data_IF_919193843406
#
_entry.id   IF_919193843406
#
_cell.length_a   1.000
_cell.length_b   1.000
_cell.length_c   1.000
_cell.angle_alpha   90.00
_cell.angle_beta   90.00
_cell.angle_gamma   90.00
#
_symmetry.space_group_name_H-M   'P 1'
#
loop_
_entity.id
_entity.type
_entity.pdbx_description
1 polymer ?
#
# COMPACT_ATOMS: atom_id res chain seq x y z
N UNK A 1 -4.48 20.57 -14.07
CA UNK A 1 -4.89 21.63 -12.64
C UNK A 1 -3.45 21.42 -12.00
N UNK A 2 -3.46 22.75 -11.96
CA UNK A 2 -1.71 23.53 -11.71
C UNK A 2 -1.61 23.26 -10.29
N UNK A 3 -0.51 23.09 -9.94
CA UNK A 3 -0.02 22.65 -8.16
C UNK A 3 -0.61 23.69 -7.72
N UNK A 4 -1.44 23.36 -6.38
CA UNK A 4 -2.29 24.33 -5.60
C UNK A 4 -1.12 25.27 -5.39
N UNK A 5 -1.93 26.61 -5.36
CA UNK A 5 -0.71 27.68 -4.81
C UNK A 5 -0.76 27.36 -3.16
N UNK A 6 0.13 27.34 -2.50
CA UNK A 6 0.25 27.32 -1.14
C UNK A 6 1.84 26.47 -0.85
N UNK A 7 1.84 25.21 -0.95
CA UNK A 7 3.01 24.40 -1.17
C UNK A 7 4.51 24.32 -2.14
N UNK A 8 4.94 25.26 -2.12
CA UNK A 8 6.19 25.54 -2.90
C UNK A 8 7.01 24.39 -2.59
N UNK A 9 6.94 23.01 -3.69
CA UNK A 9 7.74 22.17 -3.28
C UNK A 9 9.62 22.25 -3.32
N UNK A 10 10.31 21.91 -1.98
CA UNK A 10 11.75 22.47 -2.69
C UNK A 10 11.91 21.03 -3.11
N UNK A 11 12.90 21.65 -4.23
CA UNK A 11 14.10 20.56 -5.28
C UNK A 11 15.19 20.50 -4.67
N UNK A 12 15.89 19.94 -4.43
CA UNK A 12 17.42 20.04 -4.18
C UNK A 12 17.88 19.05 -5.12
N UNK A 13 19.15 19.55 -5.84
CA UNK A 13 20.00 18.90 -7.32
C UNK A 13 21.04 19.14 -7.14
N UNK A 14 21.72 17.58 -6.80
CA UNK A 14 22.82 16.87 -6.40
C UNK A 14 23.89 16.29 -7.75
N UNK A 15 24.83 17.33 -8.11
CA UNK A 15 25.23 16.64 -9.36
C UNK A 15 26.54 17.47 -9.32
N UNK A 16 27.89 16.89 -10.03
CA UNK A 16 29.48 17.58 -9.85
C UNK A 16 29.35 18.36 -10.93
N UNK A 17 28.21 18.65 -12.04
CA UNK A 17 28.58 19.24 -13.01
C UNK A 17 27.59 20.59 -12.86
N UNK A 18 28.21 21.78 -12.53
CA UNK A 18 27.38 23.08 -12.43
C UNK A 18 26.68 23.66 -13.34
N UNK A 19 27.17 23.64 -14.67
CA UNK A 19 25.97 23.36 -16.00
C UNK A 19 25.14 22.67 -15.95
N UNK A 20 25.05 21.33 -15.51
CA UNK A 20 23.95 21.00 -15.47
C UNK A 20 22.78 21.24 -14.68
N UNK A 21 23.24 20.88 -12.96
CA UNK A 21 22.86 21.40 -12.38
C UNK A 21 22.03 22.98 -12.09
N UNK A 22 22.68 24.21 -12.91
CA UNK A 22 21.74 25.29 -13.10
C UNK A 22 21.14 25.61 -13.98
N UNK A 23 21.35 24.65 -14.78
CA UNK A 23 19.99 24.30 -16.45
C UNK A 23 18.91 23.96 -16.06
N UNK A 24 18.93 22.51 -15.32
CA UNK A 24 18.03 22.04 -14.88
C UNK A 24 16.90 23.20 -13.58
N UNK A 25 18.07 23.94 -12.83
CA UNK A 25 17.57 24.46 -11.49
C UNK A 25 16.72 25.73 -12.50
N UNK A 26 17.46 26.29 -13.51
CA UNK A 26 16.77 27.58 -14.24
C UNK A 26 15.15 26.79 -14.49
N UNK A 27 15.25 25.93 -15.73
CA UNK A 27 13.97 25.12 -15.81
C UNK A 27 12.92 25.38 -14.69
N UNK A 28 13.55 24.36 -13.67
CA UNK A 28 12.55 24.38 -12.70
C UNK A 28 11.88 25.34 -11.30
N UNK A 29 12.98 26.22 -11.70
CA UNK A 29 12.87 27.85 -11.04
C UNK A 29 11.04 28.47 -11.72
N UNK A 30 11.25 28.36 -13.14
CA UNK A 30 10.58 28.88 -14.25
C UNK A 30 8.87 28.22 -13.93
N UNK A 31 9.19 27.11 -13.25
CA UNK A 31 8.34 26.45 -13.11
C UNK A 31 7.58 26.60 -11.69
N UNK A 32 8.10 27.61 -11.11
CA UNK A 32 7.48 28.56 -9.36
C UNK A 32 7.99 27.31 -8.24
N UNK A 33 8.81 26.41 -8.40
CA UNK A 33 9.32 25.39 -7.45
C UNK A 33 10.57 26.08 -6.99
N UNK A 34 10.76 25.91 -5.77
CA UNK A 34 12.07 26.20 -4.75
C UNK A 34 13.10 25.86 -4.94
N UNK A 35 14.11 25.76 -5.55
CA UNK A 35 15.65 24.55 -5.87
C UNK A 35 16.53 25.28 -5.98
N UNK A 36 17.26 24.51 -4.69
CA UNK A 36 18.74 24.47 -4.45
C UNK A 36 19.27 23.21 -5.25
N UNK A 37 20.55 24.11 -5.47
CA UNK A 37 21.79 23.19 -5.89
C UNK A 37 23.01 23.19 -5.08
N UNK A 38 23.78 21.58 -4.96
CA UNK A 38 25.02 21.06 -4.23
C UNK A 38 25.85 20.27 -5.11
N UNK A 39 27.09 20.71 -5.78
CA UNK A 39 27.84 20.24 -6.80
C UNK A 39 28.79 19.28 -6.14
N UNK A 40 28.92 19.40 -4.52
CA UNK A 40 29.63 18.54 -3.77
C UNK A 40 29.24 17.83 -3.12
N UNK A 41 28.88 16.15 -3.30
CA UNK A 41 28.19 15.26 -2.14
C UNK A 41 28.22 14.91 -0.83
N UNK A 42 29.35 15.76 -0.27
CA UNK A 42 29.98 15.68 1.31
C UNK A 42 28.89 16.65 1.77
N UNK A 43 29.37 17.47 1.15
CA UNK A 43 28.06 18.86 1.31
C UNK A 43 26.28 18.62 2.15
N UNK A 44 26.08 17.38 1.24
CA UNK A 44 24.54 17.12 1.34
C UNK A 44 24.07 16.79 2.24
N UNK A 45 24.74 16.01 3.35
CA UNK A 45 24.04 15.66 4.91
C UNK A 45 24.26 16.95 5.44
N UNK A 46 24.91 17.93 5.30
CA UNK A 46 24.74 18.99 6.11
C UNK A 46 23.25 20.06 6.05
N UNK A 47 23.65 20.22 4.40
CA UNK A 47 22.54 21.20 3.73
C UNK A 47 21.47 20.19 4.42
N UNK A 48 20.89 18.71 4.69
CA UNK A 48 19.86 18.22 4.96
C UNK A 48 19.24 18.52 6.15
N UNK A 49 20.41 19.30 7.59
CA UNK A 49 20.28 19.28 8.91
C UNK A 49 19.26 20.46 9.01
N UNK A 50 19.89 21.66 8.21
CA UNK A 50 18.61 22.87 7.84
C UNK A 50 17.60 22.68 7.13
N UNK A 51 18.16 21.93 5.89
CA UNK A 51 16.18 22.19 5.22
C UNK A 51 16.72 21.01 4.60
N UNK A 52 14.99 20.62 4.72
CA UNK A 52 14.17 19.51 4.29
C UNK A 52 13.69 19.50 2.82
N UNK A 53 13.95 19.27 1.58
CA UNK A 53 13.50 19.25 0.42
C UNK A 53 12.67 18.49 0.15
N UNK A 54 11.21 18.43 -0.56
CA UNK A 54 10.98 17.35 -0.80
C UNK A 54 11.28 16.40 -1.77
N UNK A 55 11.98 17.22 -2.55
CA UNK A 55 12.25 15.86 -3.62
C UNK A 55 13.98 15.82 -3.95
N UNK A 56 14.98 14.95 -4.04
CA UNK A 56 16.43 15.23 -4.28
C UNK A 56 16.89 14.85 -5.97
N UNK A 57 17.13 15.54 -6.75
CA UNK A 57 17.55 14.66 -7.81
C UNK A 57 19.05 14.41 -7.79
N UNK A 58 19.38 13.07 -7.78
CA UNK A 58 20.72 12.75 -7.59
C UNK A 58 21.42 12.16 -8.65
N UNK A 59 23.06 12.58 -8.81
CA UNK A 59 23.77 11.48 -9.86
C UNK A 59 24.27 10.43 -9.36
N UNK A 60 24.45 9.93 -10.31
CA UNK A 60 25.09 8.73 -9.33
C UNK A 60 26.77 8.82 -9.39
N UNK A 61 27.07 9.34 -10.31
CA UNK A 61 28.60 9.65 -10.67
C UNK A 61 29.53 10.64 -10.27
N UNK A 62 29.36 10.60 -8.60
CA UNK A 62 30.55 12.00 -8.29
C UNK A 62 31.25 11.30 -7.87
N UNK A 63 32.59 12.42 -7.64
CA UNK A 63 34.16 12.29 -6.90
C UNK A 63 34.42 11.70 -5.77
N UNK A 64 33.27 11.84 -5.27
CA UNK A 64 33.61 11.59 -3.56
C UNK A 64 32.68 10.54 -2.44
N UNK A 65 31.39 10.50 -3.15
CA UNK A 65 30.41 9.60 -2.38
C UNK A 65 29.64 9.52 -3.90
N UNK A 66 29.02 8.31 -4.34
CA UNK A 66 28.29 7.98 -5.24
C UNK A 66 26.95 7.92 -4.89
N UNK A 67 26.25 8.36 -5.57
CA UNK A 67 24.70 8.84 -5.62
C UNK A 67 23.79 7.46 -4.86
N UNK A 68 24.27 6.35 -5.11
CA UNK A 68 23.70 5.07 -4.67
C UNK A 68 23.93 4.81 -2.92
N UNK A 69 25.43 5.54 -2.80
CA UNK A 69 25.27 5.26 -1.36
C UNK A 69 24.86 6.11 -0.42
N UNK A 70 25.23 8.24 -0.71
CA UNK A 70 24.56 8.65 -0.78
C UNK A 70 22.68 8.33 -0.32
N UNK A 71 21.83 7.83 -1.14
CA UNK A 71 20.47 7.86 -1.20
C UNK A 71 20.58 6.80 -0.33
N UNK A 72 21.20 5.99 -0.03
CA UNK A 72 20.70 4.86 1.02
C UNK A 72 21.08 5.86 2.67
N UNK A 73 22.45 6.38 2.91
CA UNK A 73 22.45 6.91 3.56
C UNK A 73 21.42 7.99 3.92
N UNK A 74 20.42 8.64 3.17
CA UNK A 74 19.29 9.54 3.27
C UNK A 74 17.70 8.22 3.93
N UNK A 75 18.15 7.72 3.08
CA UNK A 75 17.25 6.68 3.71
C UNK A 75 16.82 5.86 5.05
N UNK A 76 17.94 5.86 5.65
CA UNK A 76 18.43 5.20 6.50
C UNK A 76 17.94 5.86 8.06
N UNK A 77 18.03 7.16 7.80
CA UNK A 77 17.69 7.82 8.96
C UNK A 77 15.95 8.26 8.72
N UNK A 78 15.65 8.06 9.81
CA UNK A 78 14.52 8.48 10.30
C UNK A 78 13.90 9.61 9.75
N UNK A 79 14.40 10.51 9.68
CA UNK A 79 14.13 11.93 9.87
C UNK A 79 14.13 12.48 8.67
N UNK A 80 14.64 11.50 7.89
CA UNK A 80 15.08 12.14 6.30
C UNK A 80 14.85 11.12 5.34
N UNK A 81 13.72 10.12 5.96
CA UNK A 81 13.51 8.66 5.29
C UNK A 81 13.06 8.93 3.69
N UNK A 82 11.79 9.92 4.18
CA UNK A 82 10.57 10.51 3.45
C UNK A 82 10.87 10.96 2.12
N UNK A 83 11.99 11.49 2.41
CA UNK A 83 12.66 12.71 1.23
C UNK A 83 12.50 11.95 -0.10
N UNK A 84 11.83 12.22 -1.10
CA UNK A 84 11.69 11.29 -2.52
C UNK A 84 13.50 11.76 -3.59
N UNK A 85 14.01 10.65 -4.06
CA UNK A 85 14.86 10.37 -4.29
C UNK A 85 14.73 10.36 -5.50
N UNK A 86 15.13 10.61 -6.55
CA UNK A 86 15.70 10.39 -8.27
C UNK A 86 16.87 10.46 -8.86
N UNK A 87 17.42 9.34 -8.90
CA UNK A 87 18.90 9.44 -9.62
C UNK A 87 18.43 9.66 -11.08
N UNK A 88 19.61 10.47 -11.27
CA UNK A 88 19.62 10.68 -12.81
C UNK A 88 21.13 10.13 -13.19
N UNK A 89 21.41 9.63 -14.59
CA UNK A 89 22.65 9.41 -14.44
C UNK A 89 22.76 9.51 -16.58
N UNK A 90 23.85 9.72 -17.11
CA UNK A 90 24.13 9.31 -18.82
C UNK A 90 24.22 8.12 -19.14
N UNK A 91 24.22 7.06 -18.01
CA UNK A 91 24.20 5.84 -18.14
C UNK A 91 23.70 4.95 -17.55
N UNK A 92 22.32 4.59 -18.26
CA UNK A 92 21.74 3.84 -16.51
C UNK A 92 21.63 1.69 -17.36
N UNK A 93 22.49 1.14 -16.29
CA UNK A 93 22.77 -0.04 -17.02
C UNK A 93 21.85 -0.65 -15.79
N UNK A 94 20.74 -1.72 -16.05
CA UNK A 94 19.93 -2.27 -15.39
C UNK A 94 20.09 -2.41 -14.00
N UNK A 95 21.39 -3.53 -14.23
CA UNK A 95 22.23 -3.29 -12.10
C UNK A 95 22.21 -2.21 -11.46
N UNK A 96 22.53 -0.82 -12.66
CA UNK A 96 22.39 0.48 -11.58
C UNK A 96 21.16 0.76 -10.94
N UNK A 97 20.11 0.60 -11.92
CA UNK A 97 18.59 0.63 -11.58
C UNK A 97 18.12 -0.38 -10.36
N UNK A 98 18.55 -1.42 -10.36
CA UNK A 98 18.01 -2.33 -9.29
C UNK A 98 18.81 -1.93 -8.29
N UNK A 99 20.04 -1.00 -7.72
CA UNK A 99 20.84 -1.03 -6.91
C UNK A 99 20.37 0.02 -5.69
N UNK A 100 19.92 1.51 -6.92
CA UNK A 100 19.24 2.49 -6.63
C UNK A 100 17.94 2.44 -6.04
N UNK A 101 16.78 1.34 -6.54
CA UNK A 101 15.83 0.80 -5.90
C UNK A 101 16.00 0.33 -4.78
N UNK A 102 16.86 -0.27 -4.75
CA UNK A 102 17.19 -1.16 -2.75
C UNK A 102 17.81 0.05 -2.50
N UNK A 103 18.37 1.05 -2.78
CA UNK A 103 18.81 1.78 -1.73
C UNK A 103 17.98 2.92 -1.70
N UNK A 104 16.87 2.95 -1.92
CA UNK A 104 15.08 3.56 -1.80
C UNK A 104 15.26 4.99 -2.51
N UNK A 105 15.50 4.93 -3.86
CA UNK A 105 15.37 5.85 -5.22
C UNK A 105 13.77 5.52 -5.57
N UNK A 106 12.96 6.40 -5.84
CA UNK A 106 11.94 6.22 -6.38
C UNK A 106 11.57 6.05 -8.02
N UNK A 107 12.61 6.82 -8.56
CA UNK A 107 12.20 6.44 -10.03
C UNK A 107 14.02 6.93 -10.50
N UNK A 108 14.27 6.97 -12.25
CA UNK A 108 15.44 6.87 -12.84
C UNK A 108 14.99 7.84 -14.07
N UNK A 109 15.93 8.99 -14.19
CA UNK A 109 16.11 9.53 -15.13
C UNK A 109 17.25 9.63 -16.32
N UNK A 110 17.07 9.25 -17.24
CA UNK A 110 18.09 9.42 -18.46
C UNK A 110 18.85 10.88 -18.39
N UNK A 111 20.06 11.15 -18.67
CA UNK A 111 20.38 12.69 -18.95
C UNK A 111 20.72 13.06 -20.61
N UNK A 112 20.54 11.99 -21.32
CA UNK A 112 20.55 11.83 -22.75
C UNK A 112 18.99 12.46 -23.77
N UNK A 113 18.68 13.27 -23.18
CA UNK A 113 17.15 14.13 -23.60
C UNK A 113 18.11 15.16 -22.96
N UNK A 114 16.99 16.42 -24.01
CA UNK A 114 16.52 17.73 -23.50
C UNK A 114 16.79 18.00 -21.87
N UNK A 115 17.33 19.21 -21.48
CA UNK A 115 16.72 19.68 -20.05
C UNK A 115 15.64 20.03 -20.34
N UNK A 116 14.58 20.23 -20.69
CA UNK A 116 13.33 20.30 -21.14
C UNK A 116 12.13 18.64 -20.89
N UNK A 117 12.98 17.83 -21.11
CA UNK A 117 12.70 16.24 -21.00
C UNK A 117 12.62 16.02 -19.88
N UNK A 118 14.01 16.30 -19.22
CA UNK A 118 14.29 16.02 -17.86
C UNK A 118 13.53 16.82 -16.81
N UNK A 119 13.19 17.94 -17.27
CA UNK A 119 12.76 18.89 -16.20
C UNK A 119 10.63 18.08 -16.29
N UNK A 120 10.10 18.35 -17.21
CA UNK A 120 8.94 17.80 -17.44
C UNK A 120 8.41 15.88 -16.89
N UNK A 121 9.48 15.52 -16.56
CA UNK A 121 9.67 14.47 -16.22
C UNK A 121 9.54 14.52 -14.56
N UNK A 122 10.55 15.54 -14.28
CA UNK A 122 10.51 15.87 -12.61
C UNK A 122 9.42 16.20 -12.42
N UNK A 123 8.54 17.21 -13.19
CA UNK A 123 7.25 17.69 -13.13
C UNK A 123 6.28 16.85 -12.84
N UNK A 124 6.06 15.79 -13.68
CA UNK A 124 5.93 14.61 -13.96
C UNK A 124 5.31 14.00 -12.35
N UNK A 125 6.82 13.78 -12.09
CA UNK A 125 7.08 12.52 -10.67
C UNK A 125 6.77 13.24 -9.75
N UNK A 126 6.71 15.20 -9.37
CA UNK A 126 6.39 15.85 -8.57
C UNK A 126 4.83 15.47 -8.39
N UNK A 127 4.13 15.43 -9.57
CA UNK A 127 2.65 15.14 -9.61
C UNK A 127 1.77 14.18 -9.38
N UNK A 128 2.81 12.86 -9.42
CA UNK A 128 2.32 11.67 -8.70
C UNK A 128 1.44 11.30 -7.44
N UNK A 129 0.74 11.11 -7.39
CA UNK A 129 -0.37 10.52 -6.44
C UNK A 129 -0.56 9.56 -5.62
N UNK A 130 -0.33 9.45 -4.38
CA UNK A 130 -1.10 8.17 -4.01
C UNK A 130 -2.21 7.40 -4.40
N UNK A 131 -2.18 6.39 -4.70
CA UNK A 131 -3.82 6.32 -5.38
C UNK A 131 -4.36 4.88 -5.31
N UNK A 132 -5.28 4.54 -3.96
CA UNK A 132 -5.84 3.07 -3.96
C UNK A 132 -7.13 2.92 -4.95
N UNK A 133 -7.53 1.60 -5.39
CA UNK A 133 -8.41 1.32 -6.16
C UNK A 133 -9.05 0.19 -5.87
N UNK A 134 -10.28 0.46 -5.45
CA UNK A 134 -10.89 -1.55 -5.01
C UNK A 134 -11.10 -1.93 -6.43
N UNK A 135 -10.87 -3.06 -6.48
CA UNK A 135 -11.17 -4.07 -7.82
C UNK A 135 -12.20 -5.65 -6.68
N UNK A 136 -11.98 -5.25 -5.40
CA UNK A 136 -13.11 -6.26 -4.78
C UNK A 136 -13.32 -6.18 -3.27
N UNK A 137 -14.52 -6.07 -3.01
CA UNK A 137 -15.03 -5.45 -1.65
C UNK A 137 -15.79 -6.19 -0.50
N UNK A 138 -16.08 -7.49 -1.27
CA UNK A 138 -16.72 -8.64 -0.68
C UNK A 138 -16.42 -9.14 -0.01
N UNK A 139 -16.70 -10.15 1.46
CA UNK A 139 -16.35 -11.11 1.95
C UNK A 139 -16.69 -12.34 1.84
N UNK A 140 -16.22 -12.90 2.15
CA UNK A 140 -16.06 -14.82 2.18
C UNK A 140 -16.55 -15.20 0.96
N UNK A 141 -17.83 -15.03 0.01
CA UNK A 141 -17.43 -15.40 -1.35
C UNK A 141 -18.19 -14.08 -2.37
N UNK A 142 -17.65 -14.64 -3.51
CA UNK A 142 -18.24 -13.65 -4.39
C UNK A 142 -19.32 -14.03 -4.81
N UNK A 143 -20.36 -12.20 -4.59
CA UNK A 143 -21.90 -11.90 -4.74
C UNK A 143 -22.09 -10.73 -5.54
N UNK A 144 -22.09 -11.48 -7.10
CA UNK A 144 -22.60 -10.74 -7.86
C UNK A 144 -24.06 -10.99 -8.06
N UNK A 145 -24.95 -9.69 -8.12
CA UNK A 145 -26.48 -9.60 -8.43
C UNK A 145 -26.81 -8.21 -8.58
N UNK A 146 -28.06 -8.06 -8.64
CA UNK A 146 -28.70 -6.85 -9.04
C UNK A 146 -28.72 -5.93 -8.08
N UNK A 147 -28.86 -6.65 -6.83
CA UNK A 147 -28.67 -5.39 -5.18
C UNK A 147 -27.10 -4.98 -5.32
N UNK A 148 -25.95 -5.41 -5.95
CA UNK A 148 -24.64 -5.55 -5.03
C UNK A 148 -23.85 -4.64 -6.31
N UNK A 149 -24.34 -4.20 -7.20
CA UNK A 149 -24.03 -3.04 -8.34
C UNK A 149 -23.15 -2.03 -7.65
N UNK A 150 -23.58 -1.47 -6.54
CA UNK A 150 -23.42 0.07 -6.90
C UNK A 150 -21.90 -0.41 -5.57
N UNK A 151 -21.65 -2.02 -4.77
CA UNK A 151 -20.66 -2.02 -3.57
C UNK A 151 -19.58 -2.73 -4.49
N UNK A 152 -20.15 -3.74 -5.42
CA UNK A 152 -19.66 -4.85 -5.61
C UNK A 152 -19.80 -6.43 -5.72
N UNK A 153 -19.42 -7.05 -6.34
CA UNK A 153 -19.62 -8.25 -5.61
C UNK A 153 -18.06 -9.49 -5.95
N UNK A 154 -17.35 -8.77 -6.41
CA UNK A 154 -15.72 -9.36 -6.17
C UNK A 154 -15.56 -9.64 -4.70
N UNK A 155 -14.59 -10.38 -4.63
CA UNK A 155 -14.03 -10.39 -2.51
C UNK A 155 -12.20 -10.05 -2.98
N UNK A 156 -11.96 -9.73 -2.01
CA UNK A 156 -11.33 -8.65 -1.55
C UNK A 156 -9.61 -8.58 -2.95
N UNK A 157 -9.95 -7.55 -3.25
CA UNK A 157 -8.61 -6.91 -4.13
C UNK A 157 -8.41 -5.54 -3.88
N UNK A 158 -7.44 -4.69 -3.50
CA UNK A 158 -7.18 -3.52 -3.22
C UNK A 158 -5.79 -3.03 -3.95
N UNK A 159 -5.68 -2.38 -5.09
CA UNK A 159 -4.71 -1.83 -5.81
C UNK A 159 -3.87 -0.68 -5.12
N UNK A 160 -3.00 -0.57 -4.45
CA UNK A 160 -2.14 0.54 -4.15
C UNK A 160 -0.96 1.00 -5.20
N UNK A 161 -1.24 2.37 -5.55
CA UNK A 161 0.44 2.89 -6.49
C UNK A 161 0.69 3.94 -5.76
N UNK A 162 1.73 3.58 -5.49
CA UNK A 162 2.75 5.01 -4.98
C UNK A 162 3.15 6.00 -6.21
N UNK A 163 2.63 5.67 -7.61
CA UNK A 163 3.54 6.48 -8.31
C UNK A 163 5.00 5.82 -8.84
N UNK A 164 5.07 4.86 -8.39
CA UNK A 164 6.18 4.18 -8.75
C UNK A 164 6.21 3.58 -9.58
N UNK A 165 7.50 2.28 -10.72
CA UNK A 165 7.52 0.90 -11.37
C UNK A 165 6.51 -0.46 -10.94
N UNK A 166 6.32 0.16 -9.86
CA UNK A 166 5.27 -0.88 -9.47
C UNK A 166 4.01 -1.31 -8.67
N UNK A 167 3.35 -2.55 -8.77
CA UNK A 167 2.11 -2.28 -8.31
C UNK A 167 1.67 -3.18 -6.46
N UNK A 168 1.65 -2.46 -6.07
CA UNK A 168 0.67 -3.05 -4.45
C UNK A 168 -0.91 -3.73 -4.70
N UNK A 169 -0.23 -4.91 -4.20
CA UNK A 169 -1.87 -5.20 -4.30
C UNK A 169 -2.25 -6.01 -3.01
N UNK A 170 -3.13 -5.93 -1.96
CA UNK A 170 -3.51 -6.55 -0.83
C UNK A 170 -5.05 -7.65 -1.08
N UNK A 171 -4.57 -8.86 -0.96
CA UNK A 171 -5.33 -10.03 -1.35
C UNK A 171 -5.48 -10.15 -3.00
N UNK A 172 -5.41 -11.46 -3.39
CA UNK A 172 -5.59 -11.93 -4.34
C UNK A 172 -7.05 -12.78 -4.55
N UNK A 173 -8.08 -12.14 -4.05
CA UNK A 173 -9.60 -12.57 -4.23
C UNK A 173 -10.37 -12.29 -5.75
N UNK A 174 -11.36 -12.99 -5.65
CA UNK A 174 -12.08 -12.91 -7.65
C UNK A 174 -11.53 -11.37 -8.64
N UNK A 175 -11.61 -10.32 -7.17
CA UNK A 175 -11.30 -9.31 -7.95
C UNK A 175 -10.10 -8.86 -8.69
N UNK A 176 -8.86 -9.41 -8.29
CA UNK A 176 -7.46 -9.33 -8.86
C UNK A 176 -7.73 -9.44 -10.16
N UNK A 177 -8.87 -10.49 -10.84
CA UNK A 177 -9.00 -11.16 -12.15
C UNK A 177 -9.17 -9.29 -13.09
N UNK A 178 -10.47 -8.72 -12.55
CA UNK A 178 -10.53 -7.02 -13.14
C UNK A 178 -9.36 -5.99 -13.09
N UNK A 179 -8.28 -6.41 -12.28
CA UNK A 179 -7.25 -5.77 -12.38
C UNK A 179 -6.27 -6.17 -12.73
N UNK A 180 -5.89 -7.70 -12.88
CA UNK A 180 -5.24 -8.40 -14.17
C UNK A 180 -5.39 -7.94 -15.59
N UNK A 181 -7.16 -7.60 -16.14
CA UNK A 181 -7.01 -6.80 -17.12
C UNK A 181 -6.72 -5.99 -17.27
N UNK A 182 -7.19 -4.65 -16.63
CA UNK A 182 -6.42 -4.15 -16.06
C UNK A 182 -4.96 -3.30 -16.69
N UNK A 183 -4.06 -4.04 -16.15
CA UNK A 183 -2.67 -4.10 -15.84
C UNK A 183 -2.30 -4.74 -17.56
N UNK A 184 -2.85 -5.45 -17.97
CA UNK A 184 -2.38 -6.24 -19.52
C UNK A 184 -2.56 -5.04 -20.26
N UNK A 185 -4.17 -4.79 -20.17
CA UNK A 185 -4.44 -3.40 -21.21
C UNK A 185 -3.78 -2.17 -21.01
N UNK A 186 -3.08 -2.05 -19.60
CA UNK A 186 -2.28 -0.41 -19.61
C UNK A 186 -1.18 -0.42 -19.41
N UNK A 187 -0.21 -1.69 -18.94
CA UNK A 187 1.14 -1.76 -19.45
C UNK A 187 1.72 -2.97 -19.71
N UNK A 188 2.80 -2.41 -21.00
CA UNK A 188 3.61 -3.09 -21.31
C UNK A 188 4.22 -4.58 -20.37
N UNK A 189 5.00 -3.97 -19.22
CA UNK A 189 5.33 -4.90 -18.37
C UNK A 189 4.88 -4.53 -16.86
N UNK A 190 4.74 -5.43 -15.72
CA UNK A 190 4.04 -5.49 -14.78
C UNK A 190 5.48 -6.10 -13.68
N UNK A 191 5.87 -4.93 -13.00
CA UNK A 191 6.44 -5.64 -11.54
C UNK A 191 5.02 -5.41 -10.78
N UNK A 192 5.34 -6.24 -9.48
CA UNK A 192 3.84 -6.24 -8.23
C UNK A 192 4.02 -6.88 -7.18
N UNK A 193 3.94 -6.24 -6.03
CA UNK A 193 4.66 -6.82 -4.82
C UNK A 193 2.54 -7.32 -4.05
N UNK A 194 2.24 -8.49 -4.29
CA UNK A 194 1.13 -9.69 -3.53
C UNK A 194 1.29 -9.08 -2.05
N UNK A 195 0.23 -8.84 -1.21
CA UNK A 195 0.58 -8.93 0.19
C UNK A 195 -1.08 -9.52 0.24
N UNK A 196 -0.67 -10.88 0.65
CA UNK A 196 -1.87 -11.83 1.05
C UNK A 196 -2.42 -11.47 2.77
N UNK A 197 -3.21 -11.48 3.52
CA UNK A 197 -3.77 -10.94 4.90
C UNK A 197 -3.33 -12.69 5.58
N UNK A 198 -4.30 -13.77 4.87
CA UNK A 198 -4.16 -14.90 5.21
C UNK A 198 -4.94 -16.18 4.04
N UNK A 199 -5.15 -17.17 4.23
CA UNK A 199 -5.27 -18.14 2.86
C UNK A 199 -7.14 -18.53 2.61
N UNK A 200 -7.83 -17.94 3.25
CA UNK A 200 -9.25 -18.31 2.97
C UNK A 200 -9.37 -17.80 1.67
N UNK A 201 -10.43 -18.68 0.99
CA UNK A 201 -10.87 -18.98 -0.43
C UNK A 201 -10.67 -17.13 -0.86
N UNK A 202 -12.03 -16.74 -0.50
CA UNK A 202 -12.16 -15.41 -1.10
C UNK A 202 -10.76 -14.21 -1.03
N UNK A 203 -9.60 -14.49 -0.12
CA UNK A 203 -8.61 -13.96 -0.47
C UNK A 203 -7.65 -14.26 -1.33
N UNK A 204 -7.27 -15.46 -2.13
CA UNK A 204 -6.78 -16.15 -2.88
C UNK A 204 -7.46 -16.29 -3.85
N UNK A 205 -8.55 -16.92 -3.96
CA UNK A 205 -9.56 -17.83 -5.29
C UNK A 205 -9.20 -16.93 -6.63
N UNK A 206 -8.85 -15.84 -6.77
CA UNK A 206 -8.53 -14.90 -8.03
C UNK A 206 -6.98 -14.95 -8.83
N UNK A 207 -6.27 -15.49 -7.87
CA UNK A 207 -5.15 -15.76 -8.18
C UNK A 207 -4.49 -16.76 -9.61
N UNK A 208 -5.58 -17.64 -9.48
CA UNK A 208 -5.49 -18.77 -10.89
C UNK A 208 -5.87 -18.30 -12.39
N UNK A 209 -6.62 -16.82 -11.65
CA UNK A 209 -7.14 -16.21 -12.79
C UNK A 209 -6.52 -14.62 -13.53
N UNK A 210 -5.21 -14.61 -12.27
CA UNK A 210 -4.64 -13.30 -12.49
C UNK A 210 -3.29 -13.33 -14.21
N UNK A 211 -4.19 -13.05 -15.43
CA UNK A 211 -3.39 -12.99 -16.24
C UNK A 211 -1.96 -11.97 -16.37
N UNK A 212 -1.54 -11.60 -15.43
CA UNK A 212 -0.55 -10.93 -15.75
C UNK A 212 0.51 -11.87 -15.33
N UNK A 213 0.35 -13.11 -14.18
CA UNK A 213 1.32 -13.99 -13.92
C UNK A 213 1.50 -14.63 -14.60
N UNK A 214 0.93 -14.76 -15.79
CA UNK A 214 1.39 -16.07 -17.04
C UNK A 214 2.08 -15.63 -18.25
N UNK A 215 2.59 -13.92 -17.95
CA UNK A 215 3.07 -13.53 -19.16
C UNK A 215 5.00 -13.19 -18.67
N UNK A 216 5.92 -13.92 -19.21
CA UNK A 216 7.05 -13.78 -19.17
C UNK A 216 7.51 -12.87 -18.56
N UNK A 217 7.45 -11.52 -18.64
CA UNK A 217 7.72 -10.54 -18.33
C UNK A 217 7.73 -9.76 -17.30
N UNK A 218 6.64 -10.23 -16.79
CA UNK A 218 6.43 -10.08 -15.53
C UNK A 218 7.10 -10.23 -14.29
N UNK A 219 7.04 -9.58 -13.07
CA UNK A 219 7.36 -9.94 -12.11
C UNK A 219 7.00 -9.64 -11.00
N UNK A 220 6.89 -10.90 -10.07
CA UNK A 220 5.97 -10.60 -8.81
C UNK A 220 6.80 -11.22 -7.16
N UNK A 221 6.27 -10.70 -6.28
CA UNK A 221 6.90 -11.06 -5.05
C UNK A 221 5.51 -11.32 -4.47
N UNK A 222 5.15 -12.45 -3.86
CA UNK A 222 4.34 -12.85 -3.15
C UNK A 222 4.52 -12.65 -1.51
N UNK A 223 3.88 -11.90 -0.87
CA UNK A 223 4.13 -11.79 0.60
C UNK A 223 2.36 -12.73 1.27
N UNK A 224 3.06 -13.31 2.42
CA UNK A 224 1.78 -13.71 3.42
C UNK A 224 2.64 -14.22 4.17
N UNK A 225 1.56 -15.16 5.09
CA UNK A 225 2.31 -15.96 6.56
C UNK A 225 2.53 -17.48 6.07
N UNK A 226 4.12 -17.83 6.90
CA UNK A 226 3.98 -19.05 7.33
C UNK A 226 4.51 -19.48 8.08
N UNK A 227 3.89 -21.08 8.35
CA UNK A 227 4.51 -21.29 9.77
C UNK A 227 4.94 -23.24 9.45
N UNK A 228 5.18 -23.68 10.34
CA UNK A 228 5.58 -24.94 10.57
C UNK A 228 4.69 -26.26 9.50
N UNK A 229 3.40 -26.00 9.66
CA UNK A 229 2.29 -26.55 8.85
C UNK A 229 1.87 -25.90 7.15
N UNK A 230 1.89 -24.68 7.32
CA UNK A 230 1.64 -23.98 6.14
C UNK A 230 2.53 -23.01 5.86
N UNK A 231 2.86 -23.43 4.36
CA UNK A 231 4.38 -22.63 3.36
C UNK A 231 3.11 -22.18 2.12
N UNK A 232 3.93 -20.60 2.38
CA UNK A 232 3.24 -19.51 1.43
C UNK A 232 2.97 -20.39 -0.16
N UNK A 233 4.08 -21.15 -0.72
CA UNK A 233 4.59 -21.38 -2.24
C UNK A 233 3.24 -22.36 -2.31
N UNK A 234 3.49 -23.50 -1.24
CA UNK A 234 2.56 -24.49 -1.17
C UNK A 234 1.27 -24.40 -0.92
N UNK A 235 0.62 -23.89 -0.53
CA UNK A 235 -0.80 -23.44 -0.36
C UNK A 235 -1.02 -22.65 -1.70
N UNK A 236 -0.71 -21.95 -2.01
CA UNK A 236 -1.21 -20.98 -3.96
C UNK A 236 -0.66 -22.45 -4.71
N UNK A 237 0.35 -23.14 -4.40
CA UNK A 237 0.39 -24.57 -5.39
C UNK A 237 -1.05 -25.22 -5.09
N UNK A 238 -1.61 -25.43 -4.09
CA UNK A 238 -2.59 -26.89 -3.86
C UNK A 238 -4.08 -26.04 -4.10
N UNK A 239 -4.48 -24.84 -4.45
CA UNK A 239 -5.37 -24.15 -4.78
C UNK A 239 -5.42 -24.31 -6.26
N UNK A 240 -4.05 -24.66 -7.04
CA UNK A 240 -3.94 -24.75 -8.48
C UNK A 240 -3.62 -26.47 -9.03
N UNK A 241 -3.64 -27.28 -8.00
CA UNK A 241 -3.45 -28.66 -8.31
C UNK A 241 -4.95 -28.99 -9.21
N UNK A 242 -4.72 -29.92 -10.40
CA UNK A 242 -5.41 -30.62 -11.31
C UNK A 242 -6.87 -30.68 -11.38
N UNK A 243 -7.16 -31.21 -9.70
CA UNK A 243 -8.45 -31.34 -9.21
C UNK A 243 -9.21 -29.96 -8.98
N UNK A 244 -9.27 -28.96 -8.64
CA UNK A 244 -9.53 -28.01 -8.62
C UNK A 244 -9.22 -27.25 -9.93
N UNK A 245 -7.96 -26.89 -10.38
CA UNK A 245 -8.22 -26.19 -11.41
C UNK A 245 -6.80 -26.67 -12.81
N UNK A 246 -7.17 -26.67 -13.99
CA UNK A 246 -6.20 -27.09 -15.09
C UNK A 246 -4.98 -26.94 -15.29
N UNK A 247 -4.33 -25.68 -14.75
CA UNK A 247 -3.38 -25.54 -15.00
C UNK A 247 -2.30 -24.93 -13.23
N UNK A 248 -1.26 -25.89 -13.31
CA UNK A 248 -0.65 -25.75 -12.41
C UNK A 248 0.16 -24.58 -11.82
N UNK A 249 0.33 -24.24 -11.08
CA UNK A 249 1.19 -22.98 -10.78
C UNK A 249 2.69 -22.63 -11.34
N UNK A 250 3.11 -23.73 -11.76
CA UNK A 250 4.17 -24.02 -12.39
C UNK A 250 4.61 -23.78 -13.80
N UNK A 251 2.95 -23.10 -14.36
CA UNK A 251 3.13 -22.57 -16.05
C UNK A 251 2.44 -20.94 -15.57
N UNK A 252 3.18 -20.77 -14.26
CA UNK A 252 2.92 -19.28 -14.48
C UNK A 252 4.35 -18.57 -15.13
N UNK A 253 4.11 -17.42 -16.70
CA UNK A 253 5.05 -17.29 -17.43
C UNK A 253 6.15 -16.16 -16.68
N UNK A 254 5.54 -15.14 -15.95
CA UNK A 254 5.76 -14.46 -15.02
C UNK A 254 7.00 -15.62 -13.92
N UNK A 255 8.25 -14.29 -13.86
CA UNK A 255 8.74 -14.52 -12.52
C UNK A 255 8.38 -14.53 -11.36
N UNK A 256 8.19 -15.55 -10.31
CA UNK A 256 7.26 -15.36 -8.97
C UNK A 256 8.20 -15.56 -7.76
N UNK A 257 8.20 -14.83 -6.58
CA UNK A 257 8.99 -15.24 -5.75
C UNK A 257 8.29 -15.02 -4.11
N UNK A 258 8.20 -15.77 -3.73
CA UNK A 258 7.41 -15.88 -2.18
C UNK A 258 8.23 -15.33 -1.16
N UNK A 259 8.02 -14.56 -0.53
CA UNK A 259 8.23 -13.92 0.64
C UNK A 259 7.70 -14.26 1.99
N UNK A 260 8.19 -14.76 2.85
CA UNK A 260 7.07 -15.06 4.01
C UNK A 260 7.41 -13.86 4.99
N UNK A 261 6.22 -13.59 5.47
CA UNK A 261 6.25 -12.21 6.72
C UNK A 261 5.56 -13.05 7.93
N UNK A 262 6.36 -12.48 8.99
CA UNK A 262 5.82 -12.37 10.44
C UNK A 262 5.60 -11.13 10.78
N UNK A 263 5.06 -10.74 12.26
CA UNK A 263 4.96 -9.38 12.81
C UNK A 263 5.96 -8.80 12.36
N UNK A 264 6.16 -7.62 11.96
CA UNK A 264 7.70 -6.78 12.11
C UNK A 264 7.75 -5.33 11.29
N UNK A 265 8.68 -4.54 10.78
CA UNK A 265 8.76 -3.22 10.03
C UNK A 265 9.84 -4.14 8.79
N UNK A 266 9.49 -3.95 8.04
CA UNK A 266 10.05 -3.94 6.39
C UNK A 266 10.25 -3.15 5.63
N UNK A 267 11.51 -3.06 4.95
CA UNK A 267 12.01 -1.96 3.66
C UNK A 267 11.20 -2.64 2.21
N UNK A 268 10.55 -2.57 1.46
CA UNK A 268 10.02 -2.51 0.57
C UNK A 268 9.99 -1.39 -1.01
N UNK A 269 11.64 -1.90 -1.98
CA UNK A 269 11.32 -0.84 -2.79
C UNK A 269 11.74 0.33 -1.62
N UNK A 270 10.53 1.88 -2.28
CA UNK A 270 10.46 2.98 -2.01
C UNK A 270 9.14 3.44 -0.56
N UNK A 271 9.17 1.97 -0.17
CA UNK A 271 7.82 1.86 0.61
C UNK A 271 8.31 1.38 2.20
N UNK A 272 7.47 1.68 3.59
CA UNK A 272 8.27 1.03 4.44
C UNK A 272 6.52 0.28 4.99
N UNK A 273 6.96 -1.19 5.22
CA UNK A 273 5.81 -1.81 5.79
C UNK A 273 5.69 -2.21 7.25
N UNK A 274 4.76 -1.66 7.89
CA UNK A 274 4.65 -2.37 9.27
C UNK A 274 3.40 -3.57 8.95
N UNK A 275 3.80 -4.56 9.71
CA UNK A 275 2.42 -5.78 10.12
C UNK A 275 2.35 -5.71 11.37
N UNK A 276 0.93 -6.34 11.61
CA UNK A 276 0.40 -6.67 12.56
C UNK A 276 -0.42 -8.04 12.65
N UNK A 277 -0.64 -9.03 13.54
CA UNK A 277 -1.61 -10.17 13.37
C UNK A 277 -2.52 -9.65 14.54
N UNK A 278 -3.77 -10.15 12.98
CA UNK A 278 -5.19 -9.69 13.18
C UNK A 278 -5.90 -10.91 14.19
N UNK A 279 -7.10 -10.54 15.22
CA UNK A 279 -7.75 -11.20 15.57
C UNK A 279 -8.86 -12.27 14.79
N UNK A 280 -8.77 -13.06 14.00
CA UNK A 280 -9.20 -14.19 13.03
C UNK A 280 -8.84 -15.36 13.03
N UNK A 281 -9.49 -16.61 13.05
CA UNK A 281 -9.23 -18.10 13.31
C UNK A 281 -8.18 -18.56 12.62
N UNK A 282 -7.27 -17.80 11.57
CA UNK A 282 -6.51 -18.80 11.20
C UNK A 282 -5.45 -17.77 10.87
N UNK A 283 -4.23 -17.31 10.77
CA UNK A 283 -2.91 -16.79 10.85
C UNK A 283 -3.30 -15.65 9.79
N UNK A 284 -3.14 -14.55 10.59
CA UNK A 284 -3.77 -13.51 9.46
C UNK A 284 -2.73 -11.91 9.48
N UNK A 285 -2.30 -11.36 8.99
CA UNK A 285 -2.02 -9.94 8.91
C UNK A 285 -2.34 -8.92 8.62
N UNK A 286 -2.27 -8.14 9.40
CA UNK A 286 -2.64 -6.33 8.65
C UNK A 286 -1.54 -5.98 8.04
N UNK A 287 -1.23 -4.59 7.49
CA UNK A 287 -0.43 -4.46 6.85
C UNK A 287 -0.67 -2.53 7.09
N UNK A 288 0.31 -2.12 7.35
CA UNK A 288 0.78 -0.53 7.92
C UNK A 288 1.79 -0.20 6.31
N UNK A 289 1.27 0.37 5.61
CA UNK A 289 2.44 1.24 4.47
C UNK A 289 2.78 2.20 4.60
N UNK A 290 3.82 2.88 4.73
CA UNK A 290 4.15 3.99 5.02
C UNK A 290 5.07 4.46 3.79
N UNK A 291 4.08 5.44 3.36
CA UNK A 291 5.16 6.28 2.03
C UNK A 291 5.16 7.80 2.04
N UNK A 292 5.89 8.53 1.63
CA UNK A 292 6.09 10.17 1.34
C UNK A 292 5.06 10.47 2.59
N UNK A 293 5.32 10.48 3.93
CA UNK A 293 4.95 10.56 5.00
C UNK A 293 3.24 10.40 5.14
N UNK A 294 2.80 9.78 3.89
CA UNK A 294 1.17 8.84 4.13
C UNK A 294 1.59 7.47 5.00
N UNK A 295 0.64 7.41 5.70
CA UNK A 295 0.28 5.73 6.37
C UNK A 295 -1.45 5.72 5.81
N UNK A 296 -1.07 4.49 5.23
CA UNK A 296 -2.21 3.90 4.71
C UNK A 296 -2.32 2.33 5.55
N UNK A 297 -3.54 1.84 6.15
CA UNK A 297 -3.82 0.57 6.47
C UNK A 297 -4.70 -0.05 5.57
N UNK A 298 -4.00 -1.44 5.86
CA UNK A 298 -5.10 -2.34 5.11
C UNK A 298 -5.45 -3.77 6.51
N UNK A 299 -6.82 -3.75 7.04
CA UNK A 299 -6.85 -3.85 8.07
C UNK A 299 -8.48 -5.13 8.03
N UNK A 300 -8.48 -6.17 7.19
CA UNK A 300 -9.53 -7.09 6.78
C UNK A 300 -9.23 -7.88 7.57
N UNK A 301 -10.84 -8.99 8.14
CA UNK A 301 -10.30 -10.25 8.51
C UNK A 301 -10.49 -10.21 10.09
N UNK A 302 -10.94 -9.11 10.44
CA UNK A 302 -10.66 -8.72 11.81
C UNK A 302 -11.78 -8.47 13.15
N UNK A 303 -11.51 -9.53 14.21
CA UNK A 303 -12.60 -9.52 15.15
C UNK A 303 -11.57 -8.69 16.46
N UNK A 304 -12.53 -7.43 16.63
CA UNK A 304 -12.52 -6.63 18.10
C UNK A 304 -12.76 -7.59 19.25
N UNK A 305 -12.13 -7.47 20.42
CA UNK A 305 -12.22 -7.91 21.31
C UNK A 305 -13.69 -7.09 22.33
N UNK A 306 -14.95 -7.04 22.14
CA UNK A 306 -15.52 -6.25 22.42
C UNK A 306 -16.31 -6.48 23.82
N UNK A 307 -16.24 -8.15 24.31
CA UNK A 307 -16.64 -8.19 26.06
C UNK A 307 -16.31 -9.35 26.11
N UNK A 308 -15.32 -9.50 27.01
CA UNK A 308 -14.92 -10.27 27.88
C UNK A 308 -15.74 -10.99 29.03
N UNK A 309 -16.36 -12.92 28.74
CA UNK A 309 -17.56 -13.11 30.04
C UNK A 309 -17.33 -14.43 30.07
N UNK A 310 -15.98 -15.03 29.73
CA UNK A 310 -15.76 -16.41 29.60
C UNK A 310 -14.67 -16.49 30.97
N UNK A 311 -14.86 -17.78 31.75
CA UNK A 311 -13.74 -18.21 32.88
C UNK A 311 -12.24 -17.59 32.26
N UNK A 312 -11.41 -17.31 33.49
CA UNK A 312 -10.16 -17.64 32.84
C UNK A 312 -9.86 -19.24 32.51
N UNK A 313 -9.09 -19.11 31.11
CA UNK A 313 -8.59 -20.94 31.50
C UNK A 313 -7.04 -20.58 32.66
N UNK A 314 -6.89 -21.44 33.29
CA UNK A 314 -5.90 -21.26 33.99
C UNK A 314 -4.94 -21.37 33.42
N UNK A 315 -3.93 -20.18 33.46
CA UNK A 315 -2.46 -20.25 33.33
C UNK A 315 -2.48 -18.73 32.05
N UNK A 316 -3.74 -17.72 31.59
CA UNK A 316 -3.96 -17.41 30.48
C UNK A 316 -3.37 -15.89 30.89
N UNK A 317 -2.54 -14.75 31.10
CA UNK A 317 -2.00 -13.85 31.27
C UNK A 317 -3.20 -12.62 30.82
N UNK A 318 -4.23 -12.25 30.67
CA UNK A 318 -4.79 -11.00 30.23
C UNK A 318 -5.90 -10.84 31.08
N UNK A 319 -5.45 -9.51 31.20
CA UNK A 319 -6.16 -8.34 31.74
C UNK A 319 -6.25 -6.97 30.78
N UNK A 320 -7.67 -6.20 30.47
CA UNK A 320 -7.68 -5.11 29.88
C UNK A 320 -7.48 -5.66 28.17
N UNK A 321 -7.87 -5.01 27.40
CA UNK A 321 -7.88 -5.37 25.95
C UNK A 321 -6.59 -4.91 25.54
N UNK A 322 -5.81 -5.26 25.81
CA UNK A 322 -4.21 -5.27 25.33
C UNK A 322 -3.97 -5.29 23.61
N UNK A 323 -5.13 -6.50 22.95
CA UNK A 323 -4.85 -6.53 21.87
C UNK A 323 -5.58 -5.47 20.82
N UNK A 324 -6.65 -4.18 21.17
CA UNK A 324 -7.12 -3.66 20.69
C UNK A 324 -6.49 -2.41 20.72
N UNK A 325 -5.79 -2.06 21.97
CA UNK A 325 -4.83 -0.95 22.59
C UNK A 325 -3.68 -1.13 21.59
N UNK A 326 -3.50 -2.25 21.19
CA UNK A 326 -1.66 -2.55 20.35
C UNK A 326 -2.58 -2.13 19.00
N UNK A 327 -3.40 -3.05 18.68
CA UNK A 327 -4.44 -2.74 17.27
C UNK A 327 -4.22 -0.95 16.94
N UNK A 328 -4.79 -0.45 18.09
CA UNK A 328 -4.76 1.28 17.70
C UNK A 328 -4.13 2.30 17.39
N UNK A 329 -2.60 1.36 18.27
CA UNK A 329 -1.44 2.24 18.21
C UNK A 329 -0.68 1.76 16.74
N UNK A 330 -1.13 0.78 16.72
CA UNK A 330 -0.27 -0.12 15.37
C UNK A 330 -0.81 1.16 14.22
N UNK A 331 -2.45 1.33 13.98
CA UNK A 331 -3.20 2.41 12.88
C UNK A 331 -2.75 4.04 13.47
N UNK A 332 -2.63 3.84 14.33
CA UNK A 332 -2.49 5.54 14.97
C UNK A 332 -1.65 6.44 13.91
N UNK A 333 -3.18 7.81 13.93
CA UNK A 333 -2.65 8.98 12.60
C UNK A 333 -2.52 8.53 11.09
N UNK A 334 -3.09 6.92 10.79
CA UNK A 334 -3.03 7.16 9.87
C UNK A 334 -4.18 7.89 8.72
N UNK A 335 -3.76 7.92 7.56
CA UNK A 335 -4.45 8.78 6.58
C UNK A 335 -5.49 8.27 6.25
N UNK A 336 -5.23 6.78 6.24
CA UNK A 336 -6.55 6.44 5.43
C UNK A 336 -6.24 4.80 5.88
N UNK A 337 -7.17 4.21 6.28
CA UNK A 337 -7.40 2.63 6.63
C UNK A 337 -8.91 1.71 6.47
N UNK A 338 -8.10 1.13 5.78
CA UNK A 338 -9.16 -0.35 4.80
C UNK A 338 -9.73 -0.97 5.68
N UNK A 339 -10.79 -1.39 6.31
CA UNK A 339 -11.22 -2.18 7.19
C UNK A 339 -12.08 -3.20 7.46
N UNK A 340 -11.85 -4.31 7.86
CA UNK A 340 -13.05 -5.07 8.30
C UNK A 340 -14.41 -4.38 8.89
N UNK A 341 -15.45 -4.53 8.42
CA UNK A 341 -16.62 -3.73 8.88
C UNK A 341 -18.29 -4.64 8.64
N UNK A 342 -17.63 -6.17 8.35
CA UNK A 342 -18.68 -6.63 7.96
C UNK A 342 -20.33 -7.58 8.22
N UNK A 343 -20.40 -6.89 9.82
CA UNK A 343 -21.76 -6.79 10.55
C UNK A 343 -22.59 -5.56 11.15
N UNK A 344 -23.47 -5.48 11.07
CA UNK A 344 -24.28 -5.21 12.04
C UNK A 344 -23.94 -5.63 13.34
N UNK A 345 -24.24 -4.85 14.92
CA UNK A 345 -24.44 -5.23 16.19
C UNK A 345 -25.16 -6.49 16.18
N UNK A 346 -26.57 -6.53 15.59
CA UNK A 346 -27.17 -7.75 15.70
C UNK A 346 -27.01 -8.83 15.57
N UNK A 347 -26.34 -8.49 13.92
CA UNK A 347 -25.82 -9.98 13.38
C UNK A 347 -24.73 -10.71 14.03
N UNK A 348 -23.63 -9.95 14.55
CA UNK A 348 -22.32 -9.85 15.13
C UNK A 348 -22.56 -11.03 16.23
N UNK A 349 -23.92 -10.60 17.14
CA UNK A 349 -24.38 -11.26 18.36
C UNK A 349 -23.81 -13.14 18.06
N UNK A 350 -24.38 -13.58 17.27
CA UNK A 350 -24.47 -15.00 16.42
C UNK A 350 -23.13 -14.97 15.79
N UNK A 351 -22.69 -14.43 15.79
CA UNK A 351 -20.88 -14.34 14.83
C UNK A 351 -19.49 -14.28 15.43
N UNK A 352 -19.78 -14.41 16.64
CA UNK A 352 -18.79 -13.95 17.49
C UNK A 352 -17.82 -15.67 17.28
N UNK A 353 -16.36 -15.08 17.04
CA UNK A 353 -15.43 -15.99 17.11
C UNK A 353 -15.03 -16.17 15.77
N UNK A 354 -15.56 -15.74 14.65
CA UNK A 354 -15.53 -15.70 13.32
C UNK A 354 -14.51 -14.79 12.65
N UNK A 355 -14.18 -14.14 13.58
CA UNK A 355 -12.62 -13.12 12.90
C UNK A 355 -13.60 -11.77 12.48
N UNK A 356 -14.68 -11.35 12.24
CA UNK A 356 -15.05 -10.28 11.80
C UNK A 356 -15.73 -9.41 12.58
N UNK A 357 -15.89 -8.22 12.51
CA UNK A 357 -16.27 -7.26 13.30
C UNK A 357 -17.58 -5.95 13.06
N UNK A 358 -18.16 -5.77 14.24
CA UNK A 358 -19.41 -4.95 13.77
C UNK A 358 -18.78 -3.64 13.75
N UNK A 359 -19.54 -2.64 12.23
CA UNK A 359 -18.67 -1.78 12.11
C UNK A 359 -19.39 -0.66 12.76
N UNK A 360 -19.65 -0.58 14.21
CA UNK A 360 -20.26 0.33 15.29
C UNK A 360 -18.52 0.42 16.26
N UNK A 361 -18.12 -0.90 16.48
CA UNK A 361 -17.03 -1.37 17.07
C UNK A 361 -15.59 -0.58 16.24
N UNK A 362 -16.02 -1.19 15.06
CA UNK A 362 -14.93 -0.60 13.83
C UNK A 362 -15.03 0.98 14.16
N UNK A 363 -15.77 1.80 13.80
CA UNK A 363 -15.74 3.41 14.28
C UNK A 363 -15.35 3.64 15.58
N UNK A 364 -15.64 3.06 16.07
CA UNK A 364 -15.08 3.69 17.87
C UNK A 364 -13.63 3.63 17.37
N UNK A 365 -13.02 2.16 17.48
CA UNK A 365 -11.22 2.32 17.59
C UNK A 365 -10.82 2.80 16.47
N UNK A 366 -11.27 3.28 15.47
CA UNK A 366 -10.73 4.05 13.81
C UNK A 366 -10.43 5.77 14.64
N UNK A 367 -11.94 6.26 15.51
CA UNK A 367 -11.89 7.22 15.87
C UNK A 367 -10.72 7.31 17.28
N UNK A 368 -10.63 6.16 18.08
CA UNK A 368 -9.29 6.11 19.03
C UNK A 368 -8.14 6.28 18.58
N UNK A 369 -7.96 5.49 17.78
CA UNK A 369 -6.78 5.74 16.56
C UNK A 369 -6.70 6.87 15.90
N UNK A 370 -7.28 8.17 16.00
CA UNK A 370 -7.35 9.57 15.10
C UNK A 370 -7.18 9.15 13.61
N UNK A 371 -7.98 8.11 12.60
CA UNK A 371 -7.86 8.01 11.47
C UNK A 371 -8.49 8.79 10.69
N UNK A 372 -7.92 9.77 9.94
CA UNK A 372 -8.60 10.50 9.51
C UNK A 372 -9.40 10.24 7.87
N UNK A 373 -9.74 9.17 7.74
CA UNK A 373 -10.63 8.09 6.79
C UNK A 373 -10.44 6.62 6.44
N UNK A 374 -11.47 6.43 7.14
CA UNK A 374 -12.10 5.13 8.01
C UNK A 374 -12.92 4.48 6.38
N UNK A 375 -12.48 3.47 5.45
CA UNK A 375 -12.89 2.80 4.59
C UNK A 375 -13.94 1.38 4.82
N UNK A 376 -14.94 1.50 5.20
CA UNK A 376 -15.40 -0.11 5.84
C UNK A 376 -15.58 -0.83 4.28
N UNK A 377 -14.90 -2.21 4.88
CA UNK A 377 -14.70 -2.91 3.86
C UNK A 377 -15.12 -4.42 4.04
N UNK A 378 -14.73 -5.23 3.02
CA UNK A 378 -15.25 -6.99 3.41
C UNK A 378 -16.73 -7.10 3.81
N UNK A 379 -17.95 -6.57 3.20
CA UNK A 379 -18.77 -6.63 3.00
C UNK A 379 -19.62 -7.80 2.99
N UNK A 380 -20.20 -8.23 4.06
CA UNK A 380 -21.42 -9.23 4.08
C UNK A 380 -22.05 -9.82 2.82
N UNK A 381 -21.43 -10.96 2.06
CA UNK A 381 -22.27 -11.63 1.17
C UNK A 381 -24.10 -11.35 1.33
N UNK A 382 -24.52 -10.73 2.32
CA UNK A 382 -25.52 -10.70 2.18
C UNK A 382 -26.47 -9.16 2.30
N UNK A 383 -25.52 -8.47 2.20
CA UNK A 383 -25.90 -7.22 2.32
C UNK A 383 -26.16 -6.63 0.72
N UNK A 384 -27.11 -5.78 0.93
CA UNK A 384 -27.40 -5.41 -0.85
C UNK A 384 -26.91 -3.65 -0.62
N UNK A 385 -26.62 -3.23 -1.55
CA UNK A 385 -26.53 -1.69 -1.69
C UNK A 385 -26.97 -0.87 -0.54
N UNK A 386 -28.58 -1.17 -0.50
CA UNK A 386 -29.23 -0.25 -0.02
C UNK A 386 -28.82 -0.43 1.67
N UNK A 387 -28.04 -1.81 2.26
CA UNK A 387 -28.22 -1.97 3.51
C UNK A 387 -26.62 -1.18 3.79
N UNK A 388 -25.62 -1.69 2.68
CA UNK A 388 -24.37 -1.11 2.80
C UNK A 388 -24.15 0.69 3.55
N UNK A 389 -26.04 1.25 2.27
CA UNK A 389 -25.76 2.78 2.33
C UNK A 389 -26.47 2.91 3.74
N UNK A 390 -27.60 2.03 4.13
CA UNK A 390 -27.16 2.43 6.05
C UNK A 390 -26.84 2.11 6.91
N UNK A 391 -25.55 1.46 6.85
CA UNK A 391 -24.19 1.25 7.24
C UNK A 391 -23.60 2.76 7.39
N UNK A 392 -23.33 2.84 6.02
CA UNK A 392 -22.79 4.16 5.97
C UNK A 392 -22.64 5.77 6.18
N UNK A 393 -24.25 6.09 6.30
CA UNK A 393 -24.94 6.94 6.63
C UNK A 393 -25.40 7.05 8.38
N UNK A 394 -25.34 5.25 9.12
CA UNK A 394 -25.16 5.65 10.24
C UNK A 394 -23.59 5.86 10.86
N UNK A 395 -22.57 5.64 10.46
CA UNK A 395 -21.16 6.11 10.88
C UNK A 395 -21.43 7.46 10.36
N UNK A 396 -21.55 8.25 9.22
CA UNK A 396 -21.47 9.48 9.38
C UNK A 396 -22.37 9.91 10.44
N UNK A 397 -23.41 9.65 10.72
CA UNK A 397 -24.39 10.26 12.00
C UNK A 397 -23.88 10.34 13.32
N UNK A 398 -22.85 9.00 13.70
CA UNK A 398 -21.94 9.32 14.64
C UNK A 398 -20.81 9.69 14.54
N UNK A 399 -20.57 10.06 13.75
CA UNK A 399 -19.00 11.00 13.49
C UNK A 399 -19.49 12.07 13.32
N UNK A 400 -20.63 12.97 12.67
CA UNK A 400 -21.11 13.92 13.26
C UNK A 400 -21.87 14.33 14.63
N UNK A 401 -22.54 13.54 15.48
CA UNK A 401 -22.52 13.78 16.61
C UNK A 401 -21.76 13.87 17.89
N UNK A 402 -20.21 13.05 17.34
CA UNK A 402 -19.23 13.00 18.23
C UNK A 402 -18.36 13.89 17.93
N UNK A 403 -18.81 14.82 16.87
CA UNK A 403 -17.79 16.03 16.64
C UNK A 403 -16.45 16.05 16.52
N UNK A 404 -15.81 14.52 16.09
CA UNK A 404 -14.86 14.23 15.43
C UNK A 404 -14.26 14.13 13.79
N UNK A 405 -13.19 14.93 13.65
CA UNK A 405 -12.67 15.02 12.35
C UNK A 405 -12.31 13.86 11.76
N UNK A 406 -13.28 13.33 11.07
CA UNK A 406 -13.30 11.88 10.34
C UNK A 406 -13.95 11.59 9.23
N UNK A 407 -13.43 11.16 8.23
CA UNK A 407 -14.34 10.72 7.02
C UNK A 407 -14.84 9.66 6.98
N UNK A 408 -15.42 8.63 6.45
CA UNK A 408 -16.00 7.82 6.58
C UNK A 408 -17.01 7.06 5.01
N UNK A 409 -16.31 6.13 4.69
CA UNK A 409 -17.01 5.23 3.43
C UNK A 409 -16.84 3.64 3.21
N UNK A 410 -18.15 3.14 2.96
CA UNK A 410 -18.18 1.92 2.22
C UNK A 410 -16.75 1.65 1.11
N UNK A 411 -16.02 1.14 1.06
CA UNK A 411 -15.40 0.65 0.05
C UNK A 411 -16.27 -0.04 -1.51
N UNK A 412 -16.48 0.48 -2.43
CA UNK A 412 -16.74 0.48 -3.99
C UNK A 412 -16.00 -0.24 -4.99
N UNK A 413 -16.28 -1.46 -5.78
CA UNK A 413 -15.69 -1.57 -6.93
C UNK A 413 -15.72 -0.61 -7.79
N UNK A 414 -14.64 -0.19 -8.11
CA UNK A 414 -13.73 0.99 -9.41
C UNK A 414 -13.91 2.79 -8.74
N UNK A 415 -13.82 2.19 -7.09
CA UNK A 415 -13.51 3.63 -6.29
C UNK A 415 -12.05 3.69 -6.11
N UNK A 416 -11.51 5.22 -6.45
CA UNK A 416 -10.29 5.62 -6.53
C UNK A 416 -10.67 6.70 -5.55
N UNK A 417 -9.46 6.70 -4.26
CA UNK A 417 -8.77 7.53 -3.70
C UNK A 417 -7.52 7.72 -4.00
N UNK A 418 -7.13 8.98 -3.50
CA UNK A 418 -5.87 9.76 -3.61
C UNK A 418 -5.25 10.75 -2.56
N UNK A 419 -4.08 10.24 -2.07
CA UNK A 419 -3.54 11.31 -0.66
C UNK A 419 -2.75 12.18 -1.32
#
# INVERSE_FOLDING_TARGET
EVIRMGEYLDVLIVDDSVFFTESIGSFLREKNLKVATINESKKVMEFLKERKPTLILLDIMMPELDGISLCRMIKEREDLHDIRIVIFSTKLFEADKEKAYRAGAEAFITKDVSIEAIGNQVLDLLQRKIRIKFWGTRGSIPAPGPQTVKYGGNTPCVELNLGGDYVIIFDAGSGIRELGNYLVETKERVKGHIFLTHFHWDHIQGLPFFSPAYIPENQFTIYGCEDQEVKLGKVLSDQMESVFFPVPLRRFGASIQFYPLDEGTYSIESFRLKTFYLNHPSKTLGYLVTHRGKKIGYITDNEFITNYTGKPKPGGRFQVDEYNLKLIDFIRDADIVIIDAQYTKEEYKSKRGWGHSDYETVLDITMAAQIKKCVLFHHDPTHSDDDIDKIVRHCHKIIEQRKVKMDCLGAQEGLEIFL
#
